data_IF_710005720283
#
_entry.id   IF_710005720283
#
_cell.length_a   1.000
_cell.length_b   1.000
_cell.length_c   1.000
_cell.angle_alpha   90.00
_cell.angle_beta   90.00
_cell.angle_gamma   90.00
#
_symmetry.space_group_name_H-M   'P 1'
#
loop_
_entity.id
_entity.type
_entity.pdbx_description
1 polymer ?
#
# COMPACT_ATOMS: atom_id res chain seq x y z
N UNK A 1 -28.23 3.56 -52.56
CA UNK A 1 -29.65 2.58 -52.33
C UNK A 1 -30.61 3.30 -51.55
N UNK A 2 -31.84 3.74 -51.88
CA UNK A 2 -32.84 4.48 -51.15
C UNK A 2 -33.22 3.64 -50.04
N UNK A 3 -32.75 3.12 -48.86
CA UNK A 3 -33.65 2.46 -48.07
C UNK A 3 -34.86 1.95 -48.13
N UNK A 4 -34.99 1.47 -49.49
CA UNK A 4 -36.20 0.06 -49.71
C UNK A 4 -36.71 -0.59 -48.43
N UNK A 5 -35.38 -1.59 -47.82
CA UNK A 5 -35.49 -2.24 -47.23
C UNK A 5 -36.49 -3.80 -47.82
N UNK A 6 -37.35 -4.18 -47.22
CA UNK A 6 -38.19 -5.27 -47.54
C UNK A 6 -39.14 -5.25 -48.29
N UNK A 7 -39.57 -6.01 -49.25
CA UNK A 7 -41.10 -6.11 -50.23
C UNK A 7 -41.79 -6.90 -49.72
N UNK A 8 -43.04 -6.50 -48.72
CA UNK A 8 -43.87 -7.66 -48.80
C UNK A 8 -45.06 -8.05 -50.37
N UNK A 9 -44.79 -9.32 -50.46
CA UNK A 9 -45.46 -10.07 -51.96
C UNK A 9 -46.73 -10.00 -51.51
N UNK A 10 -48.33 -9.93 -51.82
CA UNK A 10 -49.21 -10.70 -52.04
C UNK A 10 -49.42 -11.67 -52.96
N UNK A 11 -50.47 -12.38 -53.18
CA UNK A 11 -50.84 -13.42 -54.16
C UNK A 11 -51.32 -12.59 -55.19
N UNK A 12 -50.36 -13.38 -56.66
CA UNK A 12 -50.83 -12.80 -57.92
C UNK A 12 -50.07 -11.56 -58.27
N UNK A 13 -48.66 -10.90 -57.24
CA UNK A 13 -47.93 -9.92 -57.24
C UNK A 13 -47.03 -10.60 -58.75
N UNK A 14 -46.56 -9.38 -59.73
CA UNK A 14 -45.89 -9.78 -60.92
C UNK A 14 -44.57 -9.03 -59.81
N UNK A 15 -43.31 -9.70 -60.25
CA UNK A 15 -41.72 -9.57 -59.81
C UNK A 15 -41.26 -8.96 -60.83
N UNK A 16 -41.17 -7.64 -60.19
CA UNK A 16 -40.58 -6.98 -61.90
C UNK A 16 -38.98 -6.68 -61.88
N UNK A 17 -38.17 -6.78 -63.00
CA UNK A 17 -36.96 -5.88 -62.85
C UNK A 17 -36.56 -5.04 -61.71
N UNK A 18 -37.05 -4.16 -61.96
CA UNK A 18 -36.88 -3.37 -60.80
C UNK A 18 -36.89 -3.42 -59.31
N UNK A 19 -37.85 -4.37 -59.08
CA UNK A 19 -38.10 -4.75 -57.35
C UNK A 19 -37.15 -6.03 -57.57
N UNK A 20 -35.91 -6.93 -58.44
CA UNK A 20 -35.32 -7.53 -58.41
C UNK A 20 -34.01 -6.80 -57.98
N UNK A 21 -33.83 -5.50 -58.61
CA UNK A 21 -32.73 -5.11 -58.59
C UNK A 21 -32.73 -4.02 -56.97
N UNK A 22 -33.56 -3.67 -56.88
CA UNK A 22 -33.42 -2.92 -55.48
C UNK A 22 -33.66 -3.43 -54.20
N UNK A 23 -34.52 -4.57 -54.66
CA UNK A 23 -35.27 -5.37 -53.18
C UNK A 23 -34.19 -6.35 -52.93
N UNK A 24 -33.47 -7.29 -53.87
CA UNK A 24 -32.55 -8.06 -54.00
C UNK A 24 -31.35 -8.29 -54.41
N UNK A 25 -30.84 -7.72 -55.70
CA UNK A 25 -29.44 -7.61 -56.17
C UNK A 25 -28.74 -6.73 -55.49
N UNK A 26 -29.45 -5.56 -55.08
CA UNK A 26 -28.75 -4.40 -54.35
C UNK A 26 -28.36 -4.43 -53.07
N UNK A 27 -29.17 -5.32 -52.37
CA UNK A 27 -29.43 -5.52 -50.86
C UNK A 27 -28.39 -7.20 -50.41
N UNK A 28 -28.29 -7.75 -51.46
CA UNK A 28 -27.05 -8.93 -51.37
C UNK A 28 -25.60 -8.71 -51.21
N UNK A 29 -24.97 -9.73 -50.13
CA UNK A 29 -23.16 -9.43 -50.52
C UNK A 29 -23.14 -9.90 -51.78
N UNK A 30 -22.66 -8.88 -52.63
CA UNK A 30 -22.07 -9.57 -54.23
C UNK A 30 -20.90 -9.96 -53.94
N UNK A 31 -20.49 -11.87 -54.46
CA UNK A 31 -18.61 -11.87 -54.40
C UNK A 31 -18.16 -11.90 -55.36
N UNK A 32 -17.20 -10.97 -55.70
CA UNK A 32 -16.31 -11.08 -56.42
C UNK A 32 -14.75 -11.52 -56.30
N UNK A 33 -14.00 -11.71 -57.66
CA UNK A 33 -12.42 -12.01 -57.66
C UNK A 33 -12.07 -11.47 -56.76
N UNK A 34 -11.79 -10.02 -57.46
CA UNK A 34 -11.29 -8.78 -56.67
C UNK A 34 -12.28 -7.77 -56.88
N UNK A 35 -11.39 -6.86 -56.61
CA UNK A 35 -11.84 -5.27 -56.97
C UNK A 35 -11.94 -4.82 -58.40
N UNK A 36 -11.29 -5.47 -59.32
CA UNK A 36 -11.10 -5.09 -60.72
C UNK A 36 -12.69 -6.01 -61.10
N UNK A 37 -12.69 -6.72 -60.64
CA UNK A 37 -13.67 -7.76 -61.46
C UNK A 37 -15.20 -7.16 -61.07
N UNK A 38 -15.29 -6.76 -59.48
CA UNK A 38 -16.61 -6.03 -58.83
C UNK A 38 -16.52 -4.75 -60.03
N UNK A 39 -16.11 -3.92 -59.90
CA UNK A 39 -15.97 -2.53 -60.73
C UNK A 39 -16.22 -3.27 -62.25
N UNK A 40 -16.09 -3.44 -62.90
CA UNK A 40 -16.52 -3.94 -64.42
C UNK A 40 -18.00 -4.73 -64.10
N UNK A 41 -18.37 -5.39 -63.45
CA UNK A 41 -19.55 -5.79 -63.34
C UNK A 41 -20.79 -4.79 -62.68
N UNK A 42 -19.97 -4.08 -61.73
CA UNK A 42 -20.83 -2.51 -61.02
C UNK A 42 -20.57 -1.45 -61.58
N UNK A 43 -20.99 -0.98 -62.86
CA UNK A 43 -20.49 0.12 -63.03
C UNK A 43 -21.14 1.64 -62.67
N UNK A 44 -22.61 1.18 -62.06
CA UNK A 44 -23.27 2.44 -61.55
C UNK A 44 -23.63 1.82 -60.04
N UNK A 45 -22.93 2.20 -59.24
CA UNK A 45 -23.10 1.46 -57.78
C UNK A 45 -23.75 2.62 -56.97
N UNK A 46 -24.95 1.78 -56.13
CA UNK A 46 -25.96 2.95 -55.39
C UNK A 46 -25.08 2.92 -53.57
N UNK A 47 -25.52 3.82 -52.94
CA UNK A 47 -25.02 3.96 -51.32
C UNK A 47 -25.19 2.68 -51.03
N UNK A 48 -24.42 2.05 -49.70
CA UNK A 48 -24.94 1.23 -48.98
C UNK A 48 -25.35 -0.28 -49.70
N UNK A 49 -24.74 -0.70 -51.64
CA UNK A 49 -24.45 -1.79 -51.88
C UNK A 49 -23.18 -2.51 -50.80
N UNK A 50 -23.37 -3.78 -51.19
CA UNK A 50 -22.05 -4.44 -50.69
C UNK A 50 -21.33 -5.74 -51.37
N UNK A 51 -20.12 -5.70 -50.93
CA UNK A 51 -19.84 -6.57 -51.86
C UNK A 51 -18.78 -7.71 -51.06
N UNK A 52 -18.42 -9.09 -51.31
CA UNK A 52 -17.45 -9.28 -50.76
C UNK A 52 -16.27 -9.93 -51.74
N UNK A 53 -15.20 -9.31 -51.56
CA UNK A 53 -13.34 -10.04 -52.59
C UNK A 53 -13.04 -10.71 -52.07
N UNK A 54 -12.98 -11.98 -52.71
CA UNK A 54 -12.30 -12.92 -52.27
C UNK A 54 -10.71 -12.87 -52.09
N UNK A 55 -10.02 -11.94 -53.30
CA UNK A 55 -8.55 -12.20 -53.22
C UNK A 55 -8.10 -11.03 -52.14
N UNK A 56 -8.86 -10.35 -51.18
CA UNK A 56 -8.47 -9.34 -49.99
C UNK A 56 -9.20 -10.36 -48.63
N UNK A 57 -9.98 -11.01 -48.64
CA UNK A 57 -10.94 -11.57 -47.95
C UNK A 57 -11.61 -10.60 -46.90
N UNK A 58 -12.17 -9.64 -47.91
CA UNK A 58 -12.84 -8.58 -47.26
C UNK A 58 -14.37 -7.85 -47.37
N UNK A 59 -14.82 -7.71 -46.14
CA UNK A 59 -16.26 -7.00 -47.07
C UNK A 59 -16.12 -5.32 -47.55
N UNK A 60 -16.79 -4.98 -48.19
CA UNK A 60 -16.62 -3.83 -48.76
C UNK A 60 -18.02 -2.81 -48.78
N UNK A 61 -18.19 -2.29 -48.92
CA UNK A 61 -19.42 -1.44 -49.22
C UNK A 61 -19.45 0.19 -49.65
N UNK A 62 -20.51 0.73 -50.90
CA UNK A 62 -20.28 1.75 -51.49
C UNK A 62 -21.01 3.22 -51.08
N UNK A 63 -20.01 3.89 -50.40
CA UNK A 63 -20.32 5.11 -49.77
C UNK A 63 -20.69 6.44 -50.03
N UNK A 64 -21.38 5.76 -51.54
CA UNK A 64 -22.05 7.09 -52.67
C UNK A 64 -20.95 7.26 -53.07
N UNK A 65 -19.58 7.48 -53.00
CA UNK A 65 -18.31 7.96 -53.83
C UNK A 65 -17.60 6.65 -54.43
N UNK A 66 -17.44 6.20 -53.05
CA UNK A 66 -15.76 4.41 -53.37
C UNK A 66 -16.74 3.36 -52.67
N UNK A 67 -16.20 2.57 -53.44
CA UNK A 67 -16.36 1.33 -52.48
C UNK A 67 -15.25 1.13 -51.27
N UNK A 68 -15.62 1.47 -49.75
CA UNK A 68 -15.00 1.56 -49.02
C UNK A 68 -15.01 0.46 -48.09
N UNK A 69 -14.12 0.04 -47.01
CA UNK A 69 -13.99 -1.53 -46.47
C UNK A 69 -14.79 -1.40 -45.66
N UNK A 70 -15.53 -2.52 -44.70
CA UNK A 70 -16.06 -2.57 -44.27
C UNK A 70 -15.25 -2.16 -42.30
N UNK A 71 -15.87 -1.38 -41.43
CA UNK A 71 -14.51 -0.86 -40.23
C UNK A 71 -15.21 -2.09 -39.21
N UNK A 72 -13.84 -2.69 -39.31
CA UNK A 72 -12.93 -3.76 -38.45
C UNK A 72 -12.57 -2.95 -37.39
N UNK A 73 -13.05 -3.45 -36.27
CA UNK A 73 -12.13 -2.21 -34.79
C UNK A 73 -10.74 -2.23 -35.17
N UNK A 74 -10.87 -0.98 -34.63
CA UNK A 74 -8.79 -0.36 -34.72
C UNK A 74 -8.10 -1.49 -34.04
N UNK A 75 -8.51 -2.16 -33.16
CA UNK A 75 -7.90 -2.92 -32.30
C UNK A 75 -7.96 -4.19 -32.96
N UNK A 76 -6.79 -5.40 -33.12
CA UNK A 76 -7.30 -6.39 -33.25
C UNK A 76 -6.39 -7.35 -32.56
N UNK A 77 -5.79 -6.44 -31.51
CA UNK A 77 -5.49 -7.48 -30.34
C UNK A 77 -4.95 -6.28 -28.86
N UNK A 78 -5.17 -7.27 -27.95
CA UNK A 78 -4.70 -6.82 -26.95
C UNK A 78 -3.78 -7.89 -26.15
N UNK A 79 -2.30 -7.66 -26.17
CA UNK A 79 -1.32 -8.23 -25.35
C UNK A 79 -0.95 -7.50 -24.17
N UNK A 80 -1.15 -8.23 -23.20
CA UNK A 80 -0.58 -8.01 -21.90
C UNK A 80 0.86 -7.88 -21.29
N UNK A 81 1.28 -6.33 -21.54
CA UNK A 81 2.78 -6.15 -20.90
C UNK A 81 3.31 -6.64 -19.49
N UNK A 82 4.86 -6.94 -19.37
CA UNK A 82 5.06 -7.07 -18.05
C UNK A 82 3.70 -6.68 -16.30
N UNK A 83 3.78 -7.56 -15.33
CA UNK A 83 2.97 -7.57 -14.71
C UNK A 83 1.48 -7.54 -14.50
N UNK A 84 1.13 -7.53 -15.68
CA UNK A 84 -0.46 -7.98 -15.92
C UNK A 84 -0.16 -9.60 -16.86
N UNK A 85 -1.64 -9.92 -16.33
CA UNK A 85 -1.96 -10.94 -17.35
C UNK A 85 -3.54 -10.92 -18.42
N UNK A 86 -3.49 -11.63 -19.35
CA UNK A 86 -5.23 -11.35 -20.20
C UNK A 86 -4.56 -11.36 -21.74
N UNK A 87 -5.93 -10.40 -22.16
CA UNK A 87 -5.54 -9.92 -23.61
C UNK A 87 -5.94 -10.65 -24.25
N UNK A 88 -6.35 -10.85 -25.47
CA UNK A 88 -7.12 -11.33 -26.64
C UNK A 88 -7.41 -10.88 -28.08
N UNK A 89 -7.53 -11.63 -28.87
CA UNK A 89 -7.73 -10.44 -30.38
C UNK A 89 -9.32 -10.81 -30.86
N UNK A 90 -10.59 -11.27 -29.73
CA UNK A 90 -11.77 -11.97 -30.19
C UNK A 90 -12.16 -12.22 -29.11
N UNK A 91 -13.57 -11.78 -28.77
CA UNK A 91 -14.75 -11.75 -27.82
C UNK A 91 -14.53 -10.71 -26.52
N UNK A 92 -15.13 -10.70 -25.68
CA UNK A 92 -14.44 -9.57 -24.20
C UNK A 92 -13.35 -10.37 -23.86
N UNK A 93 -12.24 -9.17 -23.91
CA UNK A 93 -10.82 -8.66 -23.34
C UNK A 93 -10.89 -8.76 -22.03
N UNK A 94 -10.46 -9.64 -21.06
CA UNK A 94 -9.84 -9.18 -19.78
C UNK A 94 -8.22 -9.18 -19.67
N UNK A 95 -7.94 -7.77 -18.88
CA UNK A 95 -6.67 -7.64 -18.34
C UNK A 95 -6.79 -7.77 -16.96
N UNK A 96 -6.17 -8.36 -15.94
CA UNK A 96 -5.54 -8.45 -14.51
C UNK A 96 -4.30 -8.19 -14.33
N UNK A 97 -4.07 -8.01 -12.76
CA UNK A 97 -3.04 -8.04 -12.35
C UNK A 97 -2.46 -9.47 -12.34
N UNK A 98 -0.69 -9.68 -12.66
CA UNK A 98 -0.17 -11.01 -12.89
C UNK A 98 -0.29 -11.08 -11.16
N UNK A 99 -1.00 -11.98 -10.36
CA UNK A 99 -0.77 -12.70 -9.55
C UNK A 99 -1.61 -14.16 -9.52
N UNK A 100 -0.64 -14.86 -8.81
CA UNK A 100 -1.07 -16.05 -8.76
C UNK A 100 -0.56 -16.43 -7.21
N UNK A 101 -0.62 -16.23 -6.04
CA UNK A 101 -0.54 -16.23 -4.84
C UNK A 101 -1.06 -15.56 -4.15
N UNK A 102 -1.29 -15.68 -2.61
CA UNK A 102 -2.28 -14.71 -1.89
C UNK A 102 -0.77 -13.49 -1.72
N UNK A 103 -1.38 -12.53 -1.74
CA UNK A 103 -0.94 -11.14 -1.40
C UNK A 103 0.70 -10.90 -2.28
N UNK A 104 0.52 -11.19 -3.11
CA UNK A 104 1.11 -11.17 -4.49
C UNK A 104 1.82 -9.76 -4.96
N UNK A 105 2.91 -9.51 -4.68
CA UNK A 105 2.74 -7.43 -4.70
C UNK A 105 4.10 -7.67 -6.60
N UNK A 106 3.21 -7.21 -7.62
CA UNK A 106 3.65 -6.60 -9.02
C UNK A 106 4.79 -5.41 -8.20
N UNK A 107 6.20 -6.00 -8.66
CA UNK A 107 7.10 -4.79 -8.07
C UNK A 107 8.27 -4.79 -9.29
N UNK A 108 8.40 -3.47 -9.99
CA UNK A 108 9.39 -2.76 -11.17
C UNK A 108 10.39 -3.45 -10.70
N UNK A 109 11.45 -3.90 -11.29
CA UNK A 109 12.85 -4.25 -11.87
C UNK A 109 13.79 -3.57 -11.98
N UNK A 110 13.07 -2.70 -13.24
CA UNK A 110 13.86 -2.05 -14.29
C UNK A 110 13.24 -1.14 -15.67
N UNK A 111 13.34 -0.86 -16.35
CA UNK A 111 12.78 -0.02 -17.77
C UNK A 111 11.90 -1.54 -18.21
N UNK A 112 10.71 -1.03 -17.72
CA UNK A 112 9.20 -1.57 -18.57
C UNK A 112 9.41 -3.42 -18.19
N UNK A 113 9.96 -3.31 -17.17
CA UNK A 113 9.82 -4.77 -16.75
C UNK A 113 9.30 -4.99 -15.02
N UNK A 114 8.86 -6.14 -14.59
CA UNK A 114 8.38 -6.53 -13.48
C UNK A 114 8.66 -7.70 -13.05
N UNK A 115 8.19 -8.36 -11.95
CA UNK A 115 8.63 -9.22 -10.97
C UNK A 115 7.52 -9.68 -10.20
N UNK A 116 7.05 -11.21 -9.69
CA UNK A 116 5.76 -10.93 -8.69
C UNK A 116 7.09 -11.12 -7.44
N UNK A 117 6.62 -10.39 -6.12
CA UNK A 117 6.77 -10.80 -4.37
C UNK A 117 6.00 -11.28 -4.02
N UNK A 118 5.79 -12.50 -3.49
CA UNK A 118 4.79 -13.37 -2.98
C UNK A 118 4.70 -12.70 -1.13
N UNK A 119 3.42 -12.99 -0.87
CA UNK A 119 3.65 -12.51 0.64
C UNK A 119 5.13 -13.01 1.65
N UNK A 120 5.36 -12.38 2.41
CA UNK A 120 6.45 -13.07 3.51
C UNK A 120 5.55 -13.53 4.56
N UNK A 121 6.34 -14.52 5.24
CA UNK A 121 6.18 -14.97 6.67
C UNK A 121 5.07 -14.23 7.42
N UNK A 122 4.76 -14.27 8.32
CA UNK A 122 3.99 -13.90 9.97
C UNK A 122 4.98 -12.86 10.47
N UNK A 123 4.80 -11.77 10.94
CA UNK A 123 5.32 -10.72 11.63
C UNK A 123 6.64 -10.63 10.96
N UNK A 124 6.97 -10.61 9.04
CA UNK A 124 8.17 -10.04 8.78
C UNK A 124 7.28 -8.78 8.32
N UNK A 125 8.75 -7.68 7.92
CA UNK A 125 8.38 -6.50 7.28
C UNK A 125 9.20 -6.65 6.08
N UNK A 126 8.02 -5.58 5.00
CA UNK A 126 8.85 -5.50 3.84
C UNK A 126 9.80 -4.20 3.84
N UNK A 127 11.03 -4.44 3.25
CA UNK A 127 11.82 -3.87 3.31
C UNK A 127 12.85 -3.77 2.11
N UNK A 128 13.59 -2.53 1.67
CA UNK A 128 14.29 -2.55 0.72
C UNK A 128 15.45 -2.93 0.82
N UNK A 129 15.54 -4.14 -0.20
CA UNK A 129 17.41 -4.71 -0.45
C UNK A 129 17.61 -4.48 -1.56
N UNK A 130 18.17 -3.97 -1.81
CA UNK A 130 19.20 -3.45 -3.01
C UNK A 130 19.74 -4.82 -3.95
N UNK A 131 19.87 -5.87 -3.54
CA UNK A 131 20.71 -6.92 -3.68
C UNK A 131 19.94 -7.89 -4.50
N UNK A 132 18.27 -7.83 -4.45
CA UNK A 132 17.29 -8.44 -4.70
C UNK A 132 17.08 -7.85 -6.13
N UNK A 133 16.50 -9.07 -6.90
CA UNK A 133 15.96 -8.45 -8.52
C UNK A 133 14.78 -7.64 -8.08
N UNK A 134 13.69 -7.64 -7.30
CA UNK A 134 12.83 -7.12 -6.89
C UNK A 134 13.48 -5.45 -5.96
N UNK A 135 14.56 -5.05 -5.78
CA UNK A 135 15.04 -4.62 -4.37
C UNK A 135 14.82 -4.55 -3.33
N UNK A 136 13.38 -5.41 -3.02
CA UNK A 136 12.57 -5.44 -1.87
C UNK A 136 13.09 -7.23 -1.23
N UNK A 137 12.83 -7.33 -0.14
CA UNK A 137 13.03 -8.40 0.54
C UNK A 137 11.81 -7.98 1.94
N UNK A 138 11.13 -9.29 2.14
CA UNK A 138 10.75 -10.07 3.93
C UNK A 138 11.83 -10.08 4.63
N UNK A 139 12.18 -9.07 5.55
CA UNK A 139 13.01 -9.38 6.98
C UNK A 139 11.87 -9.05 8.40
N UNK A 140 12.43 -10.02 9.23
CA UNK A 140 12.35 -9.63 10.59
C UNK A 140 12.38 -8.40 11.02
N UNK A 141 11.45 -7.96 11.76
CA UNK A 141 11.78 -7.03 12.67
C UNK A 141 12.76 -6.91 13.48
N UNK A 142 13.34 -5.17 13.18
CA UNK A 142 14.45 -4.77 14.12
C UNK A 142 14.20 -4.72 15.38
N UNK A 143 14.38 -5.38 16.91
CA UNK A 143 13.79 -4.78 17.90
C UNK A 143 13.97 -3.31 18.22
N UNK A 144 14.70 -2.54 17.55
CA UNK A 144 15.35 -1.15 17.78
C UNK A 144 16.70 -1.45 18.79
N UNK A 145 17.10 -0.23 19.13
CA UNK A 145 18.80 -0.15 19.70
C UNK A 145 18.57 -0.45 20.99
N UNK A 146 17.48 -0.08 21.94
CA UNK A 146 17.13 -0.80 23.05
C UNK A 146 16.54 -1.95 23.19
N UNK A 147 17.77 -3.10 23.35
CA UNK A 147 16.72 -4.67 23.44
C UNK A 147 16.40 -4.34 24.93
N UNK A 148 16.52 -4.03 26.03
CA UNK A 148 16.30 -3.74 27.49
C UNK A 148 16.54 -2.62 28.33
N UNK A 149 16.03 -2.47 29.33
CA UNK A 149 16.47 -1.28 30.51
C UNK A 149 16.73 -2.22 31.60
N UNK A 150 17.49 -2.18 32.48
CA UNK A 150 17.86 -2.90 33.93
C UNK A 150 18.05 -1.66 34.95
N UNK A 151 16.77 -1.46 35.86
CA UNK A 151 17.19 -0.33 36.80
C UNK A 151 18.59 -0.97 37.59
N UNK A 152 19.32 -0.02 37.91
CA UNK A 152 20.85 0.04 38.97
C UNK A 152 20.37 0.37 39.99
N UNK A 153 21.32 -0.09 40.90
CA UNK A 153 21.07 0.02 42.59
C UNK A 153 20.19 1.90 42.86
N UNK A 154 19.15 1.59 43.66
CA UNK A 154 18.20 2.47 44.10
C UNK A 154 17.35 3.25 43.38
N UNK A 155 17.20 2.63 42.07
CA UNK A 155 16.55 2.32 41.33
C UNK A 155 15.18 1.36 40.84
N UNK A 156 13.76 1.21 40.39
CA UNK A 156 12.90 -0.07 40.03
C UNK A 156 12.64 0.03 38.98
N UNK A 157 11.73 -0.94 38.59
CA UNK A 157 11.54 -0.88 36.97
C UNK A 157 12.44 -1.47 36.53
N UNK A 158 12.06 -1.06 34.51
CA UNK A 158 12.87 -1.47 33.53
C UNK A 158 11.74 -2.88 33.12
N UNK A 159 12.82 -2.80 31.63
CA UNK A 159 11.96 -4.28 31.16
C UNK A 159 12.87 -4.48 29.83
N UNK A 160 11.98 -5.41 29.40
CA UNK A 160 12.52 -5.87 27.81
C UNK A 160 11.33 -5.75 26.44
N UNK A 161 10.02 -5.26 26.55
CA UNK A 161 9.26 -5.07 25.90
C UNK A 161 8.55 -4.07 26.49
N UNK A 162 8.01 -3.23 25.73
CA UNK A 162 6.21 -2.21 26.14
C UNK A 162 6.92 -1.04 26.57
N UNK A 163 6.08 -0.31 26.94
CA UNK A 163 5.96 0.53 27.93
C UNK A 163 7.35 0.66 28.86
N UNK A 164 8.35 0.94 29.44
CA UNK A 164 9.19 1.15 30.09
C UNK A 164 9.35 1.92 31.52
N UNK A 165 9.18 1.81 32.26
CA UNK A 165 8.79 2.67 33.40
C UNK A 165 10.29 2.51 34.40
N UNK A 166 10.72 3.68 34.89
CA UNK A 166 11.83 3.57 35.83
C UNK A 166 11.45 4.65 36.92
N UNK A 167 11.52 3.78 38.30
CA UNK A 167 11.32 4.77 39.36
C UNK A 167 12.77 4.66 40.46
N UNK A 168 12.22 5.70 41.76
CA UNK A 168 13.46 6.01 42.33
C UNK A 168 12.51 4.40 43.99
N UNK A 169 13.30 3.12 43.29
CA UNK A 169 13.44 2.59 44.69
C UNK A 169 12.61 3.08 45.71
N UNK A 170 11.90 3.01 46.26
CA UNK A 170 10.82 3.66 47.86
C UNK A 170 9.89 2.57 48.18
N UNK A 171 10.03 1.94 49.11
CA UNK A 171 9.27 1.06 49.56
C UNK A 171 8.78 1.31 51.40
N UNK A 172 9.42 1.80 51.88
CA UNK A 172 8.92 3.01 53.15
C UNK A 172 8.96 4.06 52.60
N UNK A 173 8.19 4.26 53.94
CA UNK A 173 7.79 5.81 53.98
C UNK A 173 9.24 6.46 54.36
N UNK A 174 9.15 8.06 53.53
CA UNK A 174 10.32 9.35 53.53
C UNK A 174 11.80 8.03 53.15
N UNK A 175 11.82 7.57 52.63
CA UNK A 175 13.12 6.47 51.78
C UNK A 175 13.87 7.52 51.43
N UNK A 176 14.86 7.41 51.78
CA UNK A 176 16.55 8.27 50.83
C UNK A 176 17.14 7.68 50.34
N UNK A 177 17.12 7.17 49.22
CA UNK A 177 18.36 7.33 48.15
C UNK A 177 19.93 7.47 48.67
N UNK A 178 20.49 6.81 49.40
CA UNK A 178 21.62 7.27 49.77
C UNK A 178 23.21 6.51 48.68
N UNK A 179 23.63 7.24 48.16
CA UNK A 179 25.20 6.74 47.78
C UNK A 179 26.25 6.37 49.18
N UNK A 180 26.23 4.71 48.80
CA UNK A 180 27.36 4.23 49.78
C UNK A 180 28.97 3.68 48.70
N UNK A 181 29.29 4.01 47.45
CA UNK A 181 30.67 4.30 46.95
C UNK A 181 29.90 4.15 45.30
N UNK A 182 31.09 4.39 44.78
CA UNK A 182 31.03 4.57 42.96
C UNK A 182 29.55 3.39 42.66
N UNK A 183 28.58 3.80 42.13
CA UNK A 183 27.79 2.83 41.73
C UNK A 183 26.74 2.15 42.71
N UNK A 184 26.96 2.39 43.97
CA UNK A 184 26.26 1.75 44.70
C UNK A 184 25.10 2.79 45.69
N UNK A 185 24.42 2.09 46.03
CA UNK A 185 23.38 3.20 46.71
C UNK A 185 22.45 2.30 47.77
N UNK A 186 22.21 2.45 49.09
CA UNK A 186 21.38 2.10 50.16
C UNK A 186 20.02 2.98 50.35
N UNK A 187 18.81 2.30 51.11
CA UNK A 187 18.26 3.34 51.14
C UNK A 187 18.31 3.64 52.62
N UNK A 188 17.78 4.45 53.11
CA UNK A 188 17.30 5.04 54.44
C UNK A 188 15.77 5.55 54.79
N UNK A 189 15.02 4.93 55.31
CA UNK A 189 14.08 4.73 55.99
C UNK A 189 13.67 6.46 56.77
N UNK A 190 12.90 6.90 57.04
CA UNK A 190 12.55 8.12 57.92
C UNK A 190 12.79 7.92 59.44
N UNK A 191 13.73 8.43 59.83
CA UNK A 191 13.93 7.83 61.46
C UNK A 191 12.21 8.34 62.25
N UNK A 192 12.27 7.84 63.42
CA UNK A 192 11.20 8.37 64.26
C UNK A 192 11.21 9.36 64.95
N UNK A 193 10.14 10.38 64.84
CA UNK A 193 9.81 11.57 65.37
C UNK A 193 10.80 11.91 66.51
N UNK A 194 11.05 13.52 66.30
CA UNK A 194 12.40 14.10 67.18
C UNK A 194 13.67 13.65 67.01
N UNK A 195 13.88 12.51 65.67
CA UNK A 195 15.51 12.69 65.24
C UNK A 195 15.90 13.87 64.05
N UNK A 196 16.84 14.08 63.93
CA UNK A 196 17.49 14.74 62.89
C UNK A 196 18.29 13.97 61.81
N UNK A 197 18.09 13.97 60.94
CA UNK A 197 19.59 13.61 59.75
C UNK A 197 21.16 13.75 60.51
N UNK A 198 21.84 13.48 60.61
CA UNK A 198 23.24 13.84 60.78
C UNK A 198 23.81 12.98 59.76
N UNK A 199 25.47 13.48 59.47
CA UNK A 199 26.37 12.72 58.99
C UNK A 199 26.87 12.19 60.22
N UNK A 200 27.45 10.55 59.56
CA UNK A 200 27.71 9.45 60.38
C UNK A 200 28.78 8.75 59.44
N UNK A 201 30.09 9.25 59.41
CA UNK A 201 30.96 8.53 58.57
C UNK A 201 31.48 6.91 58.86
N UNK A 202 30.57 6.43 60.04
CA UNK A 202 30.64 4.88 60.26
C UNK A 202 29.91 4.31 59.53
N UNK A 203 28.69 4.71 59.37
CA UNK A 203 27.58 3.89 58.83
C UNK A 203 27.88 3.78 56.89
N UNK A 204 27.80 2.95 56.36
CA UNK A 204 27.74 2.40 54.82
C UNK A 204 27.43 3.75 53.66
N UNK A 205 26.13 4.47 54.34
CA UNK A 205 25.54 5.71 54.10
C UNK A 205 25.71 7.09 54.24
N UNK A 206 26.97 6.75 55.33
CA UNK A 206 27.59 8.22 55.75
C UNK A 206 26.34 8.87 56.41
N UNK A 207 25.62 8.46 56.58
CA UNK A 207 24.02 9.09 57.45
C UNK A 207 23.03 8.35 58.24
N UNK A 208 23.01 8.70 59.51
CA UNK A 208 22.29 8.22 60.07
C UNK A 208 21.06 9.36 61.39
N UNK A 209 20.65 8.91 61.62
CA UNK A 209 18.94 9.40 62.65
C UNK A 209 19.42 9.95 64.03
N UNK A 210 20.28 10.59 64.22
CA UNK A 210 20.14 11.27 66.00
C UNK A 210 19.19 12.00 66.56
N UNK A 211 19.08 11.20 67.92
CA UNK A 211 18.01 12.27 68.68
C UNK A 211 18.08 13.91 68.99
N UNK A 212 17.36 14.96 68.39
CA UNK A 212 17.43 15.92 68.42
C UNK A 212 18.06 16.78 69.62
N UNK A 213 19.03 17.43 69.89
CA UNK A 213 19.58 17.87 70.89
C UNK A 213 18.08 18.98 71.26
N UNK A 214 18.09 19.05 72.63
CA UNK A 214 17.44 19.75 73.22
C UNK A 214 17.44 21.49 73.35
N UNK A 215 18.88 21.71 72.31
CA UNK A 215 19.36 23.01 72.93
C UNK A 215 19.12 24.25 71.72
N UNK A 216 18.22 23.85 70.59
CA UNK A 216 17.98 25.03 69.68
C UNK A 216 16.59 25.65 70.45
N UNK A 217 16.83 26.31 71.39
CA UNK A 217 15.54 27.17 72.02
C UNK A 217 15.39 28.34 70.94
N UNK A 218 14.51 28.73 70.03
CA UNK A 218 14.72 30.13 69.11
C UNK A 218 14.99 31.25 69.82
N UNK A 219 16.55 31.46 69.38
CA UNK A 219 16.74 32.80 69.90
C UNK A 219 17.97 32.97 71.34
N UNK A 220 18.99 33.14 71.06
CA UNK A 220 19.60 33.53 72.36
C UNK A 220 19.43 34.52 73.05
N UNK A 221 18.61 34.45 74.17
CA UNK A 221 17.55 35.01 75.28
C UNK A 221 19.08 34.94 76.03
N UNK A 222 20.31 36.11 75.72
CA UNK A 222 21.22 36.44 76.55
C UNK A 222 20.40 37.35 77.73
N UNK A 223 20.12 36.63 78.66
CA UNK A 223 19.94 38.13 79.62
C UNK A 223 20.76 38.97 80.34
N UNK A 224 21.04 39.85 79.55
CA UNK A 224 21.74 40.60 80.65
C UNK A 224 21.14 41.60 81.74
N UNK A 225 21.81 41.40 82.49
CA UNK A 225 21.19 42.38 83.58
C UNK A 225 21.56 43.89 83.69
N UNK A 226 20.94 44.49 83.20
CA UNK A 226 21.40 45.98 83.73
C UNK A 226 21.10 46.52 85.01
N UNK A 227 22.44 46.34 86.08
CA UNK A 227 21.82 47.24 87.42
C UNK A 227 21.97 48.49 86.80
N UNK A 228 20.82 49.30 87.23
CA UNK A 228 21.29 50.76 87.32
C UNK A 228 21.89 50.91 88.74
N UNK A 229 22.54 51.95 89.50
CA UNK A 229 22.75 52.13 90.17
C UNK A 229 22.57 53.52 90.23
#
# INVERSE_FOLDING_TARGET
>A
MAGAGFKNFTDGSVLTAAEVNTYLMEQTVMVFADATARDAAVTSPTEGMNAYLKDTNSLVYYDGSVWAGWPVGDVTGVTAGNGLQGGGSAGEITIGIDTDTKGDLVVGTGADTSTKLGVGTDTHILTADSTTASGLAWSAPNPGDVTGVTAGNGLQGGGTSGDLTIGIDTDALGDLVVGTGADTSTKLTVGSDTQVLTADSTTASGLAWATQSSGVTTGKAIAMSMVFG
#
